data_IF_929884954179
#
_entry.id   IF_929884954179
#
_cell.length_a   1.000
_cell.length_b   1.000
_cell.length_c   1.000
_cell.angle_alpha   90.00
_cell.angle_beta   90.00
_cell.angle_gamma   90.00
#
_symmetry.space_group_name_H-M   'P 1'
#
loop_
_entity.id
_entity.type
_entity.pdbx_description
1 polymer ?
#
# COMPACT_ATOMS: atom_id res chain seq x y z
N UNK A 1 -31.42 26.41 48.88
CA UNK A 1 -32.21 24.85 47.54
C UNK A 1 -31.97 25.20 46.40
N UNK A 2 -31.28 25.77 45.32
CA UNK A 2 -31.36 25.94 43.85
C UNK A 2 -30.57 25.19 42.89
N UNK A 3 -31.21 24.55 42.16
CA UNK A 3 -30.00 23.41 41.67
C UNK A 3 -30.50 24.19 39.75
N UNK A 4 -29.04 24.55 39.58
CA UNK A 4 -28.72 25.01 37.68
C UNK A 4 -29.11 23.77 36.84
N UNK A 5 -29.59 23.72 35.82
CA UNK A 5 -29.91 23.23 34.73
C UNK A 5 -28.48 22.98 34.27
N UNK A 6 -28.16 21.51 33.94
CA UNK A 6 -26.82 21.19 33.62
C UNK A 6 -26.79 21.63 31.77
N UNK A 7 -26.21 22.55 31.55
CA UNK A 7 -25.94 22.64 29.68
C UNK A 7 -24.93 21.11 29.16
N UNK A 8 -26.22 20.77 28.35
CA UNK A 8 -25.43 19.77 27.78
C UNK A 8 -25.14 20.29 26.56
N UNK A 9 -23.49 20.76 26.19
CA UNK A 9 -22.89 21.17 24.63
C UNK A 9 -22.94 20.02 24.29
N UNK A 10 -24.03 19.72 23.24
CA UNK A 10 -23.18 19.15 22.16
C UNK A 10 -22.92 19.67 21.14
N UNK A 11 -21.27 19.14 21.37
CA UNK A 11 -20.68 19.02 20.29
C UNK A 11 -20.88 18.89 19.07
N UNK A 12 -20.89 19.92 18.23
CA UNK A 12 -21.67 20.03 16.77
C UNK A 12 -20.29 19.77 15.90
N UNK A 13 -19.65 18.24 16.22
CA UNK A 13 -18.80 17.95 15.12
C UNK A 13 -19.48 18.23 14.14
N UNK A 14 -18.91 19.40 12.59
CA UNK A 14 -18.48 19.60 11.38
C UNK A 14 -18.44 18.43 10.76
N UNK A 15 -19.30 17.24 10.75
CA UNK A 15 -19.36 15.88 9.44
C UNK A 15 -18.79 17.07 8.26
N UNK A 16 -17.63 16.92 7.99
CA UNK A 16 -17.09 16.90 6.85
C UNK A 16 -17.61 16.13 5.91
N UNK A 17 -18.18 16.35 4.48
CA UNK A 17 -19.00 14.79 3.81
C UNK A 17 -17.29 14.15 3.51
N UNK A 18 -16.74 13.62 4.61
CA UNK A 18 -15.72 12.44 4.34
C UNK A 18 -16.09 11.19 3.78
N UNK A 19 -16.16 11.03 2.12
CA UNK A 19 -16.74 9.77 1.63
C UNK A 19 -16.63 8.72 2.89
N UNK A 20 -18.16 8.27 3.17
CA UNK A 20 -18.32 6.63 4.31
C UNK A 20 -16.92 6.21 4.04
N UNK A 21 -16.28 4.87 5.06
CA UNK A 21 -15.44 5.06 5.39
C UNK A 21 -15.63 3.70 4.66
N UNK A 22 -15.17 2.89 3.40
CA UNK A 22 -14.61 1.66 2.52
C UNK A 22 -14.20 0.34 3.24
N UNK A 23 -15.23 -0.90 3.44
CA UNK A 23 -14.06 -2.31 3.72
C UNK A 23 -13.65 -3.01 2.26
N UNK A 24 -12.90 -2.84 3.25
CA UNK A 24 -11.54 -2.89 1.81
C UNK A 24 -10.50 -4.61 1.93
N UNK A 25 -9.75 -5.15 1.13
CA UNK A 25 -8.60 -6.34 1.60
C UNK A 25 -7.63 -5.90 0.79
N UNK A 26 -6.38 -5.89 1.72
CA UNK A 26 -5.10 -5.45 1.11
C UNK A 26 -4.74 -6.79 0.36
N UNK A 27 -4.41 -7.16 -0.99
CA UNK A 27 -4.20 -7.87 -1.83
C UNK A 27 -2.72 -8.22 -2.27
N UNK A 28 -2.08 -6.53 -2.02
CA UNK A 28 -0.49 -7.16 -2.56
C UNK A 28 0.18 -5.85 -1.88
N UNK A 29 1.40 -6.41 -1.19
CA UNK A 29 2.24 -5.32 -0.64
C UNK A 29 3.62 -5.34 -1.31
N UNK A 30 4.12 -4.20 -1.53
CA UNK A 30 5.14 -4.01 -2.24
C UNK A 30 5.74 -3.19 -0.77
N UNK A 31 5.28 -1.99 -0.54
CA UNK A 31 5.75 -1.14 0.56
C UNK A 31 4.53 -0.53 1.28
N UNK A 32 4.79 -0.04 2.36
CA UNK A 32 3.97 0.72 2.90
C UNK A 32 3.20 2.06 2.22
N UNK A 33 3.96 2.70 1.21
CA UNK A 33 3.19 3.94 0.38
C UNK A 33 3.18 3.11 -1.69
N UNK A 34 2.90 1.75 -1.63
CA UNK A 34 2.46 1.35 -2.72
C UNK A 34 2.09 -0.35 -2.32
N UNK A 35 0.98 -0.13 -2.32
CA UNK A 35 0.67 -1.58 -2.17
C UNK A 35 -0.74 -1.45 -2.97
N UNK A 36 -1.56 -2.46 -2.74
CA UNK A 36 -2.88 -2.57 -3.39
C UNK A 36 -3.89 -3.15 -2.71
N UNK A 37 -5.39 -3.02 -2.89
CA UNK A 37 -6.39 -3.08 -2.38
C UNK A 37 -7.48 -3.78 -3.01
N UNK A 38 -8.64 -4.57 -2.66
CA UNK A 38 -9.83 -5.16 -3.22
C UNK A 38 -10.63 -4.52 -2.41
N UNK A 39 -11.86 -3.56 -2.96
CA UNK A 39 -12.94 -3.49 -2.10
C UNK A 39 -13.78 -4.35 -1.93
N UNK A 40 -14.45 -4.30 -0.44
CA UNK A 40 -15.45 -5.74 -0.65
C UNK A 40 -16.62 -5.72 -1.25
N UNK A 41 -17.11 -4.19 -1.54
CA UNK A 41 -18.32 -4.23 -2.45
C UNK A 41 -17.99 -4.67 -3.87
N UNK A 42 -16.94 -5.36 -4.44
CA UNK A 42 -16.80 -5.65 -5.42
C UNK A 42 -16.65 -7.54 -5.53
N UNK A 43 -16.88 -7.62 -4.14
CA UNK A 43 -16.61 -9.20 -4.12
C UNK A 43 -17.56 -10.21 -5.09
N UNK A 44 -18.77 -9.50 -5.54
CA UNK A 44 -19.62 -10.30 -6.47
C UNK A 44 -19.41 -10.34 -7.51
N UNK A 45 -18.78 -8.95 -8.01
CA UNK A 45 -18.08 -8.78 -9.07
C UNK A 45 -16.71 -10.04 -9.44
N UNK A 46 -15.84 -10.20 -8.58
CA UNK A 46 -14.76 -10.75 -8.43
C UNK A 46 -14.99 -12.47 -8.84
N UNK A 47 -16.55 -12.94 -8.24
CA UNK A 47 -16.87 -14.39 -8.18
C UNK A 47 -17.53 -14.64 -9.76
N UNK A 48 -18.21 -13.52 -10.14
CA UNK A 48 -18.32 -13.57 -11.58
C UNK A 48 -17.25 -13.38 -12.33
N UNK A 49 -16.12 -12.46 -12.45
CA UNK A 49 -15.22 -12.63 -13.16
C UNK A 49 -14.59 -13.99 -13.28
N UNK A 50 -13.91 -14.44 -12.29
CA UNK A 50 -13.61 -16.06 -11.92
C UNK A 50 -14.32 -17.05 -12.82
N UNK A 51 -15.54 -17.43 -12.78
CA UNK A 51 -16.80 -18.18 -13.70
C UNK A 51 -16.56 -17.21 -15.36
N UNK A 52 -16.54 -16.08 -15.45
CA UNK A 52 -16.45 -15.88 -17.12
C UNK A 52 -14.81 -16.15 -17.55
N UNK A 53 -14.08 -15.48 -16.40
CA UNK A 53 -12.35 -16.20 -17.11
C UNK A 53 -12.17 -17.80 -17.61
N UNK A 54 -12.83 -18.69 -16.14
CA UNK A 54 -12.62 -19.89 -16.36
C UNK A 54 -13.28 -20.53 -17.71
N UNK A 55 -14.55 -19.99 -17.92
CA UNK A 55 -15.29 -20.70 -19.13
C UNK A 55 -14.77 -20.28 -20.31
N UNK A 56 -13.83 -19.04 -20.63
CA UNK A 56 -13.15 -18.37 -21.53
C UNK A 56 -11.95 -19.48 -21.75
N UNK A 57 -11.28 -19.39 -20.12
CA UNK A 57 -9.75 -20.51 -20.50
C UNK A 57 -9.89 -22.14 -20.80
N UNK A 58 -11.38 -22.69 -20.56
CA UNK A 58 -11.27 -23.65 -20.31
C UNK A 58 -11.90 -24.11 -22.05
N UNK A 59 -12.74 -23.32 -22.90
CA UNK A 59 -13.09 -23.68 -24.35
C UNK A 59 -12.53 -22.81 -25.14
N UNK A 60 -11.49 -21.82 -25.08
CA UNK A 60 -10.20 -21.08 -25.94
C UNK A 60 -9.34 -22.18 -26.41
N UNK A 61 -9.11 -22.22 -27.64
CA UNK A 61 -7.60 -22.40 -28.23
C UNK A 61 -6.53 -22.59 -27.46
N UNK A 62 -5.89 -23.33 -26.87
CA UNK A 62 -4.45 -23.19 -26.25
C UNK A 62 -3.42 -22.47 -27.31
N UNK A 63 -2.54 -21.66 -26.45
CA UNK A 63 -1.96 -21.13 -27.32
C UNK A 63 -0.97 -22.06 -27.72
N UNK A 64 -0.31 -21.92 -29.15
CA UNK A 64 0.47 -22.35 -30.21
C UNK A 64 1.96 -21.78 -29.75
N UNK A 65 3.04 -22.70 -29.69
CA UNK A 65 4.44 -21.96 -29.65
C UNK A 65 4.45 -21.14 -30.59
N UNK A 66 4.03 -20.74 -31.91
CA UNK A 66 4.33 -19.92 -32.57
C UNK A 66 3.54 -18.36 -32.71
N UNK A 67 2.77 -18.39 -31.63
CA UNK A 67 1.84 -17.44 -31.13
C UNK A 67 2.43 -16.50 -30.54
N UNK A 68 2.40 -15.35 -31.08
CA UNK A 68 3.19 -14.14 -31.18
C UNK A 68 3.04 -13.66 -29.45
N UNK A 69 3.34 -13.18 -28.52
CA UNK A 69 3.25 -12.20 -27.08
C UNK A 69 3.71 -10.80 -27.78
N UNK A 70 3.56 -9.91 -26.65
CA UNK A 70 4.22 -8.82 -26.69
C UNK A 70 3.75 -8.34 -25.58
N UNK A 71 4.40 -7.24 -25.56
CA UNK A 71 4.88 -6.51 -24.42
C UNK A 71 3.58 -5.10 -24.00
N UNK A 72 3.35 -5.32 -22.71
CA UNK A 72 1.86 -4.52 -22.92
C UNK A 72 0.33 -5.38 -23.24
N UNK A 73 0.65 -6.67 -23.68
CA UNK A 73 -0.61 -7.27 -24.43
C UNK A 73 -1.20 -7.56 -22.75
N UNK A 74 -2.55 -7.71 -23.15
CA UNK A 74 -3.55 -8.34 -22.26
C UNK A 74 -3.58 -9.93 -22.31
N UNK A 75 -3.48 -10.69 -21.29
CA UNK A 75 -3.31 -12.37 -21.65
C UNK A 75 -4.75 -12.75 -20.11
N UNK A 76 -4.41 -13.64 -20.27
CA UNK A 76 -4.80 -14.59 -19.32
C UNK A 76 -3.66 -15.72 -18.89
N UNK A 77 -3.69 -15.75 -17.93
CA UNK A 77 -2.70 -17.04 -17.40
C UNK A 77 -3.00 -17.46 -16.10
N UNK A 78 -2.83 -18.82 -16.16
CA UNK A 78 -3.68 -19.74 -14.85
C UNK A 78 -2.27 -19.54 -13.84
N UNK A 79 -2.39 -18.74 -12.62
CA UNK A 79 -1.50 -17.98 -11.57
C UNK A 79 -1.77 -19.36 -10.78
N UNK A 80 -0.69 -19.62 -10.53
CA UNK A 80 -0.12 -20.83 -9.21
C UNK A 80 -0.12 -19.90 -7.87
N UNK A 81 0.18 -18.69 -7.90
CA UNK A 81 -0.34 -18.39 -6.66
C UNK A 81 -1.40 -17.74 -5.98
N UNK A 82 -2.17 -17.61 -7.22
CA UNK A 82 -3.96 -17.80 -6.76
C UNK A 82 -4.52 -18.32 -7.00
N UNK A 83 -4.17 -19.52 -7.66
CA UNK A 83 -4.48 -20.86 -8.16
C UNK A 83 -5.73 -21.05 -8.67
N UNK A 84 -5.78 -20.03 -9.47
CA UNK A 84 -7.14 -19.86 -10.61
C UNK A 84 -6.41 -18.88 -11.88
N UNK A 85 -7.40 -18.82 -12.70
CA UNK A 85 -7.18 -17.79 -13.74
C UNK A 85 -7.54 -16.47 -13.37
N UNK A 86 -6.96 -15.82 -14.13
CA UNK A 86 -6.30 -14.27 -13.71
C UNK A 86 -6.13 -13.42 -15.32
N UNK A 87 -6.67 -12.22 -15.15
CA UNK A 87 -6.31 -11.46 -16.15
C UNK A 87 -5.21 -10.65 -15.89
N UNK A 88 -3.91 -10.52 -16.75
CA UNK A 88 -2.62 -10.23 -16.86
C UNK A 88 -2.43 -8.84 -17.87
N UNK A 89 -1.19 -8.36 -17.63
CA UNK A 89 -0.58 -7.56 -18.71
C UNK A 89 0.73 -8.10 -18.67
N UNK A 90 1.48 -8.43 -19.77
CA UNK A 90 2.49 -8.45 -20.25
C UNK A 90 3.67 -7.69 -19.38
N UNK A 91 4.53 -7.33 -18.93
CA UNK A 91 5.44 -6.40 -18.37
C UNK A 91 6.30 -6.60 -18.33
N UNK A 92 6.73 -7.67 -18.81
CA UNK A 92 8.79 -8.03 -19.23
C UNK A 92 8.17 -9.19 -20.34
N UNK A 93 8.95 -9.20 -20.89
CA UNK A 93 10.00 -10.44 -22.12
C UNK A 93 11.17 -10.43 -22.29
N UNK A 94 11.24 -11.60 -21.63
CA UNK A 94 12.84 -11.92 -22.29
C UNK A 94 12.88 -13.23 -23.73
N UNK A 95 13.64 -13.08 -24.16
CA UNK A 95 13.61 -13.84 -25.57
C UNK A 95 15.14 -14.80 -24.82
N UNK A 96 14.75 -16.33 -25.45
CA UNK A 96 15.99 -17.08 -25.17
C UNK A 96 17.11 -16.78 -26.27
N UNK A 97 17.71 -16.73 -27.59
CA UNK A 97 18.61 -15.79 -27.94
C UNK A 97 18.46 -14.23 -27.51
N UNK A 98 19.69 -13.90 -26.80
CA UNK A 98 20.02 -12.10 -26.81
C UNK A 98 20.86 -12.07 -27.52
N UNK A 99 20.61 -12.20 -29.26
CA UNK A 99 21.49 -12.13 -30.24
C UNK A 99 21.63 -10.18 -30.49
N UNK A 100 20.79 -9.61 -29.57
CA UNK A 100 21.01 -8.03 -29.17
C UNK A 100 20.72 -7.70 -28.21
N UNK A 101 22.16 -7.48 -27.73
CA UNK A 101 22.07 -6.68 -26.94
C UNK A 101 21.48 -4.79 -26.68
N UNK A 102 20.41 -4.82 -25.86
CA UNK A 102 19.86 -3.49 -26.00
C UNK A 102 19.91 -2.26 -27.08
N UNK A 103 19.65 -2.36 -27.97
CA UNK A 103 18.80 -1.09 -28.69
C UNK A 103 17.83 -0.49 -28.42
N UNK A 104 17.81 0.79 -28.61
CA UNK A 104 16.26 1.40 -27.95
C UNK A 104 15.04 0.75 -28.93
N UNK A 105 15.24 -0.42 -29.98
CA UNK A 105 14.14 -0.66 -30.72
C UNK A 105 14.33 -2.22 -30.69
N UNK A 106 14.60 -2.84 -29.65
CA UNK A 106 14.12 -4.24 -29.15
C UNK A 106 12.81 -4.68 -29.92
N UNK A 107 12.65 -6.07 -30.02
CA UNK A 107 11.22 -6.31 -30.38
C UNK A 107 10.79 -6.37 -28.89
N UNK A 108 9.39 -5.93 -29.31
CA UNK A 108 8.42 -5.84 -27.80
C UNK A 108 7.37 -6.98 -28.23
N UNK A 109 7.91 -7.89 -29.31
CA UNK A 109 7.27 -8.83 -29.78
C UNK A 109 8.04 -10.35 -29.90
N UNK A 110 7.34 -11.56 -29.39
CA UNK A 110 8.14 -12.74 -28.91
C UNK A 110 7.25 -13.99 -29.85
N UNK A 111 7.49 -14.55 -30.54
CA UNK A 111 6.44 -16.27 -30.54
C UNK A 111 6.96 -16.85 -29.04
N UNK A 112 5.71 -17.73 -28.73
CA UNK A 112 5.78 -18.48 -27.46
C UNK A 112 7.01 -19.10 -27.47
N UNK A 113 7.79 -19.91 -28.26
CA UNK A 113 9.26 -20.84 -28.01
C UNK A 113 10.27 -19.93 -27.74
N UNK A 114 10.22 -18.83 -28.04
CA UNK A 114 11.03 -18.07 -28.04
C UNK A 114 11.70 -17.07 -26.46
N UNK A 115 10.55 -17.27 -26.00
CA UNK A 115 10.65 -16.65 -24.67
C UNK A 115 11.34 -17.28 -23.55
N UNK A 116 12.00 -16.89 -22.90
CA UNK A 116 12.56 -17.52 -21.97
C UNK A 116 12.01 -17.39 -20.36
N UNK A 117 11.66 -16.21 -20.26
CA UNK A 117 11.34 -15.37 -19.07
C UNK A 117 10.01 -14.44 -19.62
N UNK A 118 8.97 -14.34 -19.05
CA UNK A 118 8.18 -13.27 -19.31
C UNK A 118 6.90 -13.24 -17.38
N UNK A 119 7.03 -11.77 -17.52
CA UNK A 119 6.50 -11.13 -16.08
C UNK A 119 5.24 -11.04 -16.11
N UNK A 120 4.39 -10.99 -15.69
CA UNK A 120 2.43 -10.83 -15.83
C UNK A 120 2.63 -10.08 -14.64
N UNK A 121 1.47 -8.55 -15.09
CA UNK A 121 1.16 -7.79 -13.98
C UNK A 121 -0.31 -8.63 -13.54
N UNK A 122 -0.94 -8.85 -12.47
CA UNK A 122 -2.55 -9.49 -12.21
C UNK A 122 -3.16 -8.14 -11.77
N UNK A 123 -4.20 -7.84 -13.12
CA UNK A 123 -4.69 -6.69 -12.80
C UNK A 123 -5.93 -6.71 -11.75
N UNK A 124 -6.40 -7.63 -11.16
CA UNK A 124 -7.42 -8.10 -10.30
C UNK A 124 -6.65 -8.35 -8.95
N UNK A 125 -5.38 -8.62 -8.68
CA UNK A 125 -4.71 -8.87 -7.72
C UNK A 125 -3.53 -7.64 -7.12
N UNK A 126 -2.82 -7.34 -8.11
CA UNK A 126 -1.50 -6.30 -7.53
C UNK A 126 -0.15 -6.39 -7.94
N UNK A 127 -0.21 -7.82 -7.23
CA UNK A 127 1.09 -8.51 -7.66
C UNK A 127 1.08 -8.82 -9.42
N UNK A 128 2.92 -9.36 -9.68
CA UNK A 128 2.95 -9.56 -10.84
C UNK A 128 3.76 -11.38 -10.45
N UNK A 129 3.52 -12.28 -11.56
CA UNK A 129 4.09 -13.48 -11.71
C UNK A 129 4.96 -13.48 -12.38
N UNK A 130 6.42 -14.15 -12.36
CA UNK A 130 7.82 -14.11 -13.45
C UNK A 130 6.77 -16.10 -13.26
N UNK A 131 6.98 -16.10 -14.81
CA UNK A 131 7.32 -17.48 -14.71
C UNK A 131 8.37 -17.47 -15.70
N UNK A 132 9.50 -18.73 -16.35
CA UNK A 132 10.52 -19.15 -16.56
C UNK A 132 10.58 -20.48 -17.14
N UNK A 133 10.87 -20.63 -18.03
CA UNK A 133 10.89 -21.77 -18.89
C UNK A 133 11.95 -22.67 -18.93
N UNK A 134 11.92 -23.51 -19.07
CA UNK A 134 13.28 -24.28 -18.66
C UNK A 134 13.72 -25.36 -19.91
N UNK A 135 15.36 -25.25 -19.79
CA UNK A 135 16.25 -26.03 -21.17
C UNK A 135 16.92 -24.35 -21.56
N UNK A 136 16.71 -22.99 -20.98
CA UNK A 136 17.65 -21.86 -21.40
C UNK A 136 18.44 -21.85 -20.46
N UNK A 137 19.79 -21.63 -20.43
CA UNK A 137 20.85 -22.10 -19.52
C UNK A 137 20.47 -20.72 -18.27
N UNK A 138 20.91 -21.03 -17.23
CA UNK A 138 20.71 -20.65 -15.68
C UNK A 138 21.23 -19.35 -15.92
N UNK A 139 21.65 -18.78 -16.64
CA UNK A 139 22.47 -17.26 -17.01
C UNK A 139 21.53 -16.44 -17.54
N UNK A 140 20.09 -16.58 -17.35
CA UNK A 140 19.40 -15.28 -17.77
C UNK A 140 18.51 -14.70 -16.57
N UNK A 141 18.74 -15.30 -15.29
CA UNK A 141 17.62 -14.76 -14.16
C UNK A 141 18.58 -13.33 -13.88
N UNK A 142 17.69 -12.51 -13.95
CA UNK A 142 18.74 -11.18 -13.20
C UNK A 142 18.24 -11.51 -11.62
N UNK A 143 19.32 -10.96 -10.61
CA UNK A 143 19.56 -10.68 -9.09
C UNK A 143 18.14 -10.25 -8.80
N UNK A 144 17.42 -9.79 -9.55
CA UNK A 144 16.14 -8.86 -9.38
C UNK A 144 15.12 -9.86 -9.42
N UNK A 145 14.76 -10.88 -9.88
CA UNK A 145 13.99 -11.94 -10.11
C UNK A 145 14.81 -13.04 -9.23
N UNK A 146 15.53 -12.95 -8.76
CA UNK A 146 15.79 -14.31 -7.39
C UNK A 146 14.97 -13.47 -6.19
N UNK A 147 14.62 -12.65 -6.17
CA UNK A 147 13.92 -11.76 -4.95
C UNK A 147 12.78 -12.16 -5.08
N UNK A 148 12.09 -12.59 -6.32
CA UNK A 148 10.70 -13.01 -6.38
C UNK A 148 10.41 -14.45 -6.51
N UNK A 149 8.99 -14.36 -6.14
CA UNK A 149 8.82 -15.90 -6.23
C UNK A 149 8.55 -16.71 -7.41
N UNK A 150 9.24 -17.27 -8.24
CA UNK A 150 9.47 -17.56 -9.84
C UNK A 150 8.45 -19.04 -9.90
N UNK A 151 7.74 -19.08 -10.83
CA UNK A 151 7.77 -20.64 -11.44
C UNK A 151 8.19 -21.15 -12.36
N UNK A 152 9.05 -22.08 -12.23
CA UNK A 152 9.99 -23.37 -13.54
C UNK A 152 9.11 -24.00 -14.42
N UNK A 153 8.38 -23.69 -15.71
CA UNK A 153 7.82 -24.46 -16.35
C UNK A 153 8.65 -24.94 -17.83
N UNK A 154 8.24 -26.14 -18.21
CA UNK A 154 8.64 -26.93 -19.32
C UNK A 154 7.90 -25.61 -20.62
N UNK A 155 6.95 -24.86 -20.49
CA UNK A 155 6.11 -24.79 -22.00
C UNK A 155 5.58 -23.46 -21.22
N UNK A 156 5.06 -22.67 -22.09
CA UNK A 156 3.85 -21.51 -21.58
C UNK A 156 2.46 -21.86 -21.85
N UNK A 157 2.39 -22.54 -23.42
CA UNK A 157 1.13 -22.52 -23.42
C UNK A 157 -0.04 -23.61 -22.88
N UNK A 158 0.36 -24.01 -21.62
CA UNK A 158 -0.72 -24.65 -20.71
C UNK A 158 -0.92 -23.41 -19.98
N UNK A 159 -0.63 -22.72 -19.70
CA UNK A 159 -0.79 -21.64 -18.42
C UNK A 159 -1.05 -20.22 -19.25
N UNK A 160 -1.18 -20.04 -20.45
CA UNK A 160 -1.09 -19.14 -21.18
C UNK A 160 -2.43 -18.82 -21.89
N UNK A 161 -3.39 -17.93 -22.10
CA UNK A 161 -4.53 -17.93 -23.19
C UNK A 161 -4.21 -16.31 -23.79
N UNK A 162 -4.50 -15.87 -24.86
CA UNK A 162 -4.53 -14.83 -25.75
C UNK A 162 -5.52 -13.85 -25.16
N UNK A 163 -5.98 -12.88 -24.68
CA UNK A 163 -6.68 -11.88 -24.93
C UNK A 163 -7.42 -11.61 -26.04
N UNK A 164 -8.51 -12.18 -26.93
CA UNK A 164 -8.55 -11.47 -28.48
C UNK A 164 -9.71 -10.60 -27.76
N UNK A 165 -9.81 -9.68 -29.03
CA UNK A 165 -10.85 -8.50 -28.86
C UNK A 165 -12.50 -8.52 -28.30
N UNK A 166 -12.95 -10.13 -29.21
CA UNK A 166 -14.13 -10.42 -28.73
C UNK A 166 -14.22 -10.79 -27.37
N UNK A 167 -12.96 -11.83 -26.59
CA UNK A 167 -13.04 -12.38 -25.67
C UNK A 167 -12.96 -11.23 -24.07
N UNK A 168 -12.29 -9.94 -24.44
CA UNK A 168 -11.87 -8.92 -24.00
C UNK A 168 -13.45 -8.04 -23.68
N UNK A 169 -14.17 -8.16 -24.57
CA UNK A 169 -15.66 -7.69 -24.79
C UNK A 169 -16.53 -8.67 -23.55
N UNK A 170 -16.04 -9.70 -23.26
CA UNK A 170 -17.28 -10.42 -22.88
C UNK A 170 -16.94 -10.55 -21.12
N UNK A 171 -15.59 -9.59 -20.59
CA UNK A 171 -15.25 -9.16 -19.45
C UNK A 171 -14.99 -7.87 -19.28
N UNK A 172 -15.22 -7.12 -20.24
CA UNK A 172 -15.13 -5.46 -20.12
C UNK A 172 -15.47 -4.73 -19.41
N UNK A 173 -17.03 -5.04 -18.87
CA UNK A 173 -17.68 -4.52 -18.34
C UNK A 173 -17.47 -5.14 -16.65
N UNK A 174 -16.05 -5.49 -16.05
CA UNK A 174 -15.69 -5.83 -14.60
C UNK A 174 -14.29 -4.96 -14.73
N UNK A 175 -14.23 -3.34 -13.96
CA UNK A 175 -13.38 -2.99 -13.94
C UNK A 175 -12.06 -3.66 -13.56
N UNK A 176 -10.77 -3.59 -13.29
CA UNK A 176 -9.33 -3.99 -12.76
C UNK A 176 -10.36 -4.10 -11.21
N UNK A 177 -9.84 -4.95 -10.44
CA UNK A 177 -10.38 -5.15 -9.24
C UNK A 177 -8.83 -4.92 -8.00
N UNK A 178 -8.01 -4.59 -8.32
CA UNK A 178 -6.82 -3.92 -7.42
C UNK A 178 -7.01 -2.79 -7.63
N UNK A 179 -6.76 -2.32 -6.40
CA UNK A 179 -6.74 -0.68 -6.25
C UNK A 179 -5.45 -0.21 -5.49
N UNK A 180 -4.43 0.58 -7.04
CA UNK A 180 -3.23 1.43 -6.54
C UNK A 180 -3.35 2.11 -4.84
N UNK A 181 -2.91 2.17 -3.90
CA UNK A 181 -2.72 2.83 -2.72
C UNK A 181 -1.21 3.44 -2.26
N UNK A 182 -1.43 4.25 -1.48
CA UNK A 182 -0.45 4.59 -0.91
C UNK A 182 -0.95 5.22 0.64
N UNK A 183 -0.21 5.07 1.21
CA UNK A 183 -0.31 5.33 2.89
C UNK A 183 -0.13 6.56 3.17
N UNK A 184 -1.30 7.68 3.53
CA UNK A 184 -0.98 9.22 3.65
C UNK A 184 0.45 9.65 4.44
N UNK A 185 0.95 10.78 3.63
CA UNK A 185 2.34 11.59 4.63
C UNK A 185 2.99 10.87 4.69
N UNK A 186 3.68 9.44 5.26
CA UNK A 186 4.44 8.73 5.72
C UNK A 186 5.39 8.26 4.54
N UNK A 187 6.89 8.47 5.04
CA UNK A 187 7.75 7.87 4.35
C UNK A 187 8.89 6.78 5.21
N UNK A 188 9.86 6.24 4.44
CA UNK A 188 11.12 5.59 5.22
C UNK A 188 11.25 6.63 6.22
N UNK A 189 11.78 5.50 7.02
CA UNK A 189 12.09 5.90 8.30
C UNK A 189 13.71 6.71 8.14
N UNK A 190 14.46 6.01 7.48
CA UNK A 190 15.66 6.89 7.10
C UNK A 190 15.47 6.71 5.52
N UNK A 191 15.04 7.91 5.35
CA UNK A 191 15.42 8.19 3.85
C UNK A 191 16.53 8.16 3.02
N UNK A 192 17.66 7.95 3.59
CA UNK A 192 19.18 7.05 2.73
C UNK A 192 18.67 5.52 2.43
N UNK A 193 18.29 4.73 2.68
CA UNK A 193 18.51 3.31 3.07
C UNK A 193 16.62 2.90 1.71
N UNK A 194 15.77 3.81 2.01
CA UNK A 194 14.72 3.58 1.32
C UNK A 194 13.71 3.00 2.77
N UNK A 195 12.64 2.23 1.52
CA UNK A 195 11.93 1.07 2.37
C UNK A 195 12.10 -0.50 3.18
N UNK A 196 12.33 -0.67 4.09
CA UNK A 196 13.03 -1.69 4.84
C UNK A 196 12.06 -3.22 4.55
N UNK A 197 12.32 -4.29 4.39
CA UNK A 197 11.66 -5.63 4.12
C UNK A 197 10.45 -5.75 5.82
N UNK A 198 11.39 -5.01 6.49
CA UNK A 198 10.60 -5.26 8.05
C UNK A 198 9.03 -4.05 8.19
N UNK A 199 9.45 -3.40 7.82
CA UNK A 199 8.14 -2.56 7.35
C UNK A 199 6.49 -3.33 6.73
N UNK A 200 7.17 -3.67 5.51
CA UNK A 200 6.29 -4.54 4.92
C UNK A 200 5.71 -5.87 5.33
N UNK A 201 6.79 -6.60 6.14
CA UNK A 201 6.36 -7.70 7.10
C UNK A 201 5.31 -7.25 8.40
N UNK A 202 5.58 -6.12 9.00
CA UNK A 202 4.77 -5.57 9.95
C UNK A 202 3.63 -4.97 9.57
N UNK A 203 3.52 -3.97 8.26
CA UNK A 203 2.23 -3.97 7.77
C UNK A 203 1.20 -5.34 7.24
N UNK A 204 2.07 -6.36 6.56
CA UNK A 204 0.99 -7.69 6.34
C UNK A 204 0.64 -8.11 7.60
N UNK A 205 1.71 -8.24 8.86
CA UNK A 205 0.98 -8.80 9.96
C UNK A 205 0.14 -7.96 10.99
N UNK A 206 -0.11 -6.27 10.35
CA UNK A 206 -1.20 -5.97 11.08
C UNK A 206 -2.82 -5.68 10.61
N UNK A 207 -3.06 -6.21 9.12
CA UNK A 207 -3.93 -6.16 8.51
C UNK A 207 -4.55 -8.02 8.06
N UNK A 208 -2.76 -8.78 7.84
CA UNK A 208 -3.83 -10.10 8.87
C UNK A 208 -4.48 -11.13 7.53
N UNK A 209 -4.40 -10.27 6.14
CA UNK A 209 -5.60 -11.11 5.44
C UNK A 209 -7.11 -10.37 6.02
N UNK A 210 -7.33 -9.84 6.71
CA UNK A 210 -8.70 -9.17 7.23
C UNK A 210 -9.45 -8.27 6.25
N UNK A 211 -10.46 -8.10 6.33
CA UNK A 211 -10.74 -7.08 5.97
C UNK A 211 -11.00 -6.02 6.84
N UNK A 212 -10.45 -4.47 5.95
CA UNK A 212 -9.99 -3.76 6.87
C UNK A 212 -10.71 -2.35 6.61
N UNK A 213 -11.06 -0.91 7.16
CA UNK A 213 -11.80 -0.06 6.69
C UNK A 213 -10.79 1.12 6.34
N UNK A 214 -11.22 1.47 5.05
CA UNK A 214 -10.33 2.44 4.03
C UNK A 214 -10.77 3.72 4.65
N UNK A 215 -9.44 4.88 4.71
CA UNK A 215 -10.19 6.13 4.64
C UNK A 215 -9.33 6.70 3.94
N UNK A 216 -9.86 7.56 2.40
CA UNK A 216 -9.78 8.04 1.63
C UNK A 216 -9.38 9.16 1.71
N UNK A 217 -7.95 9.74 1.57
CA UNK A 217 -8.03 11.47 1.60
C UNK A 217 -8.11 11.59 0.46
N UNK A 218 -7.48 11.06 -1.13
CA UNK A 218 -7.09 11.82 -2.18
C UNK A 218 -7.03 10.79 -3.05
N UNK A 219 -7.08 11.42 -4.65
CA UNK A 219 -6.57 10.21 -5.47
C UNK A 219 -5.74 10.98 -6.06
N UNK A 220 -4.57 10.58 -6.03
CA UNK A 220 -3.61 11.39 -6.75
C UNK A 220 -2.91 10.03 -8.41
N UNK A 221 -2.93 10.71 -9.35
CA UNK A 221 -2.61 9.88 -10.55
C UNK A 221 -3.16 8.61 -10.85
N UNK A 222 -4.27 8.01 -10.54
CA UNK A 222 -4.67 7.04 -10.12
C UNK A 222 -4.64 5.79 -9.31
N UNK A 223 -3.67 6.81 -8.21
CA UNK A 223 -3.19 5.81 -7.01
C UNK A 223 -4.47 6.37 -5.98
N UNK A 224 -5.00 5.68 -5.26
CA UNK A 224 -5.51 5.95 -3.65
C UNK A 224 -4.64 7.02 -2.82
N UNK A 225 -4.95 8.17 -1.79
CA UNK A 225 -3.77 8.44 -1.24
C UNK A 225 -4.98 7.93 0.59
N UNK A 226 -4.70 6.85 1.20
CA UNK A 226 -5.38 6.59 2.52
C UNK A 226 -4.30 6.21 3.58
N UNK A 227 -5.42 6.00 4.88
CA UNK A 227 -5.31 5.70 5.24
C UNK A 227 -6.29 3.96 5.81
N UNK A 228 -5.54 2.94 6.57
CA UNK A 228 -6.17 1.91 6.88
C UNK A 228 -6.66 2.27 7.85
N UNK A 229 -7.40 1.43 8.29
CA UNK A 229 -8.19 1.53 10.09
C UNK A 229 -9.04 -0.33 10.72
N UNK A 230 -8.95 0.10 11.99
CA UNK A 230 -9.48 -1.24 12.28
C UNK A 230 -10.76 -0.94 12.51
N UNK A 231 -11.87 -1.52 11.84
CA UNK A 231 -13.42 -2.05 11.80
C UNK A 231 -13.83 -1.80 13.07
N UNK A 232 -15.19 -0.99 13.01
CA UNK A 232 -15.91 -0.87 14.91
C UNK A 232 -16.09 -2.45 15.47
N UNK A 233 -16.83 -3.05 14.58
CA UNK A 233 -17.45 -4.48 14.57
C UNK A 233 -16.48 -5.63 15.00
N UNK A 234 -14.79 -5.54 15.17
CA UNK A 234 -14.24 -6.20 15.29
C UNK A 234 -14.00 -6.33 17.11
N UNK A 235 -14.66 -7.02 17.92
CA UNK A 235 -14.81 -7.46 19.01
C UNK A 235 -13.57 -8.40 19.46
N UNK A 236 -12.66 -7.94 19.99
CA UNK A 236 -11.97 -8.92 20.55
C UNK A 236 -10.89 -9.40 20.33
N UNK A 237 -9.76 -9.07 20.16
CA UNK A 237 -7.87 -9.55 20.06
C UNK A 237 -8.12 -9.41 18.35
N UNK A 238 -8.13 -8.58 17.92
CA UNK A 238 -7.54 -7.87 16.29
C UNK A 238 -6.27 -7.24 16.97
N UNK A 239 -5.32 -7.68 16.55
CA UNK A 239 -3.50 -7.14 16.91
C UNK A 239 -3.77 -6.00 15.43
N UNK A 240 -4.52 -5.49 14.61
CA UNK A 240 -5.19 -4.65 13.70
C UNK A 240 -4.81 -3.31 14.78
N UNK A 241 -4.16 -2.26 14.47
CA UNK A 241 -4.10 -0.75 14.85
C UNK A 241 -5.77 -0.15 14.57
N UNK A 242 -5.47 1.38 15.28
CA UNK A 242 -6.41 2.09 14.78
C UNK A 242 -6.15 2.73 13.16
N UNK A 243 -4.99 3.13 13.46
CA UNK A 243 -4.49 3.65 11.80
C UNK A 243 -2.98 2.91 11.66
N UNK A 244 -3.24 2.42 10.38
CA UNK A 244 -1.28 1.35 9.82
C UNK A 244 -0.81 2.78 10.03
N UNK A 245 -1.17 3.73 9.50
CA UNK A 245 0.54 4.57 9.46
C UNK A 245 0.84 4.86 10.98
N UNK A 246 0.20 5.27 11.59
CA UNK A 246 0.82 5.89 12.65
C UNK A 246 1.37 4.92 13.61
N UNK A 247 0.83 3.77 13.64
CA UNK A 247 1.58 2.44 13.81
C UNK A 247 2.85 2.11 13.43
N UNK A 248 2.85 2.28 11.99
CA UNK A 248 4.27 2.43 11.26
C UNK A 248 5.23 3.59 11.45
N UNK A 249 4.89 4.61 11.91
CA UNK A 249 5.71 5.13 12.76
C UNK A 249 6.03 5.47 14.40
N UNK A 250 5.01 4.92 14.58
CA UNK A 250 5.36 4.53 16.49
C UNK A 250 6.38 3.07 16.46
N UNK A 251 6.74 2.31 15.70
CA UNK A 251 7.16 1.64 15.34
C UNK A 251 8.67 1.56 14.91
N UNK A 252 8.75 3.27 14.66
CA UNK A 252 10.12 3.19 14.20
C UNK A 252 10.58 2.79 12.86
N UNK A 253 9.11 2.04 11.97
CA UNK A 253 9.60 1.61 10.50
C UNK A 253 8.97 2.88 9.56
N UNK A 254 8.62 3.76 9.90
CA UNK A 254 8.47 5.21 9.00
C UNK A 254 8.36 6.06 10.00
N UNK A 255 8.17 7.40 9.17
CA UNK A 255 8.13 8.48 9.78
C UNK A 255 7.48 9.69 9.12
N UNK A 256 6.70 10.23 9.81
CA UNK A 256 5.78 11.44 8.81
C UNK A 256 6.70 12.20 7.44
N UNK A 257 6.27 12.61 6.71
CA UNK A 257 6.87 13.84 5.69
C UNK A 257 6.77 14.94 5.94
N UNK A 258 7.33 15.89 6.61
CA UNK A 258 7.97 16.61 7.09
C UNK A 258 7.24 18.05 6.18
N UNK A 259 6.23 18.46 6.32
CA UNK A 259 5.57 19.71 5.61
C UNK A 259 5.86 20.91 5.41
N UNK A 260 7.84 20.78 5.68
CA UNK A 260 8.80 22.03 5.01
C UNK A 260 9.67 21.65 4.07
N UNK A 261 9.54 22.65 3.29
CA UNK A 261 10.39 22.97 2.48
C UNK A 261 11.43 23.53 3.30
N UNK A 262 12.69 22.92 3.95
CA UNK A 262 13.36 23.54 4.77
C UNK A 262 14.42 22.28 4.71
N UNK A 263 15.06 23.36 3.62
CA UNK A 263 16.80 23.03 3.36
C UNK A 263 16.99 22.00 4.42
N UNK A 264 17.74 20.84 4.45
CA UNK A 264 19.28 20.19 4.91
C UNK A 264 20.11 20.69 5.09
N UNK A 265 19.46 21.03 6.53
CA UNK A 265 20.38 21.60 7.74
C UNK A 265 20.33 20.63 8.67
N UNK A 266 20.56 19.49 8.79
CA UNK A 266 20.91 19.30 10.56
C UNK A 266 21.96 19.77 10.98
N UNK A 267 21.87 21.35 10.90
CA UNK A 267 22.55 21.82 12.30
C UNK A 267 21.97 21.20 13.32
N UNK A 268 22.63 20.64 14.22
CA UNK A 268 22.51 20.89 16.02
C UNK A 268 21.86 21.43 16.31
N UNK A 269 19.77 21.12 16.15
CA UNK A 269 18.82 21.25 17.40
C UNK A 269 20.08 21.25 18.64
N UNK A 270 20.77 21.77 18.96
CA UNK A 270 21.06 21.77 20.70
C UNK A 270 20.03 22.79 21.17
N UNK A 271 18.78 21.79 22.09
CA UNK A 271 18.32 21.88 22.90
C UNK A 271 19.01 23.28 23.53
N UNK A 272 18.25 24.23 23.66
CA UNK A 272 18.57 25.76 24.01
C UNK A 272 18.03 25.29 25.48
N UNK A 273 18.39 24.93 26.44
CA UNK A 273 18.16 25.14 27.73
C UNK A 273 17.82 26.62 27.92
N UNK A 274 16.23 26.94 28.29
CA UNK A 274 15.44 27.95 28.73
C UNK A 274 15.50 28.08 30.12
N UNK A 275 16.39 29.07 31.08
CA UNK A 275 16.11 28.96 32.38
C UNK A 275 14.72 29.30 32.81
N UNK A 276 13.94 28.48 33.36
CA UNK A 276 12.40 29.21 33.99
C UNK A 276 12.12 30.30 34.22
N UNK A 277 11.15 30.73 33.77
CA UNK A 277 11.04 32.36 34.04
C UNK A 277 10.15 32.29 35.25
N UNK A 278 10.74 32.86 36.30
CA UNK A 278 10.09 33.28 37.44
C UNK A 278 9.12 34.19 37.67
N UNK A 279 7.74 33.89 38.22
CA UNK A 279 7.06 34.77 38.30
C UNK A 279 7.56 36.30 39.18
N UNK A 280 6.61 37.30 38.85
CA UNK A 280 6.66 37.91 39.31
C UNK A 280 6.48 38.48 40.87
N UNK A 281 7.16 39.10 41.84
CA UNK A 281 6.41 39.37 43.23
C UNK A 281 4.85 39.85 42.77
N UNK A 282 4.01 39.47 43.86
CA UNK A 282 2.63 39.73 43.44
C UNK A 282 2.06 39.83 42.53
N UNK A 283 2.04 38.19 42.10
CA UNK A 283 1.74 37.95 40.39
C UNK A 283 1.00 36.66 40.98
N UNK A 284 -0.26 36.52 40.06
CA UNK A 284 -1.28 35.45 40.61
C UNK A 284 -0.83 34.78 39.23
N UNK A 285 -0.27 33.26 39.60
CA UNK A 285 -0.23 32.44 38.45
C UNK A 285 -0.80 30.41 38.04
N UNK A 286 -0.89 30.48 37.25
CA UNK A 286 -1.23 29.21 37.03
C UNK A 286 -0.20 27.65 37.41
N UNK A 287 -0.60 27.25 38.72
CA UNK A 287 0.76 26.29 38.73
C UNK A 287 -0.04 25.05 38.75
N UNK A 288 0.76 24.35 38.53
CA UNK A 288 0.55 22.54 39.27
C UNK A 288 1.45 22.42 40.10
N UNK A 289 1.54 21.59 41.35
CA UNK A 289 2.28 21.29 42.28
C UNK A 289 2.95 19.77 41.81
N UNK A 290 4.25 19.63 41.29
CA UNK A 290 5.20 18.68 40.64
C UNK A 290 5.36 17.47 41.68
N UNK A 291 6.04 18.24 43.05
CA UNK A 291 6.35 16.98 44.10
C UNK A 291 6.63 18.06 45.54
N UNK A 292 6.46 17.38 46.46
CA UNK A 292 6.45 17.82 47.67
C UNK A 292 7.58 17.18 48.32
N UNK A 293 8.47 18.01 49.01
CA UNK A 293 9.14 17.51 49.98
C UNK A 293 8.55 17.35 51.84
N UNK A 294 8.04 18.84 51.65
CA UNK A 294 7.45 18.79 53.01
C UNK A 294 6.39 19.96 52.46
N UNK A 295 5.17 20.77 53.43
CA UNK A 295 4.34 21.60 52.90
C UNK A 295 5.44 23.29 53.50
N UNK A 296 6.76 23.51 53.20
CA UNK A 296 7.51 24.65 53.22
C UNK A 296 8.43 24.44 52.14
N UNK A 297 8.74 23.00 51.19
CA UNK A 297 9.36 22.77 50.35
C UNK A 297 8.64 21.77 49.50
N UNK A 298 8.24 22.37 47.95
CA UNK A 298 7.71 21.95 47.15
C UNK A 298 8.36 22.53 45.79
N UNK A 299 7.78 21.90 44.46
CA UNK A 299 8.17 22.23 43.74
C UNK A 299 7.04 23.07 42.67
N UNK A 300 6.91 23.66 41.57
CA UNK A 300 6.20 23.86 40.85
C UNK A 300 6.18 23.87 39.63
N UNK A 301 5.46 23.16 38.62
CA UNK A 301 5.41 23.51 37.22
C UNK A 301 4.38 24.35 36.86
N UNK A 302 4.95 25.53 36.36
CA UNK A 302 4.19 26.63 35.36
C UNK A 302 3.24 26.52 34.14
N UNK A 303 1.98 26.28 34.42
CA UNK A 303 1.23 25.99 33.32
C UNK A 303 0.85 26.75 32.11
N UNK A 304 1.70 26.23 31.01
CA UNK A 304 1.49 27.35 29.70
C UNK A 304 -0.39 27.00 29.45
N UNK A 305 -0.85 27.47 29.73
CA UNK A 305 -2.00 28.12 28.92
C UNK A 305 -1.36 29.00 27.46
N UNK A 306 -0.74 28.13 26.36
CA UNK A 306 -0.62 28.74 25.32
C UNK A 306 -1.52 29.75 24.57
N UNK A 307 -0.99 31.56 24.93
CA UNK A 307 -1.93 32.09 23.61
C UNK A 307 -0.88 31.91 22.41
N UNK A 308 -1.28 31.39 21.72
CA UNK A 308 -0.69 31.92 20.04
C UNK A 308 -0.74 32.96 19.77
N UNK A 309 -0.12 34.12 20.18
CA UNK A 309 -0.14 35.51 19.39
C UNK A 309 -0.14 35.52 18.14
N UNK A 310 -1.04 35.28 17.24
CA UNK A 310 -0.65 35.28 15.72
C UNK A 310 0.03 36.59 15.64
N UNK A 311 1.12 37.31 14.99
CA UNK A 311 1.28 37.99 14.69
C UNK A 311 0.75 38.61 12.99
N UNK A 312 0.14 40.27 12.93
CA UNK A 312 -0.14 40.71 11.66
C UNK A 312 1.19 40.74 11.21
#
# INVERSE_FOLDING_TARGET
MGSSPDVIIEEIIEENPERCPELVFVSHVIHPCHFYIRKYSQIKDATVLEKKVNQICNKNLHLDPSDILELGARIFVNSIENGMWCRGTITELIPIESKNIRKPCSPTKFSVREVALIQIFLVDFGNSEVLIVTGVGDTHIRPEHIAEQHVVLNDLCPVLRKSEPYIEGLVKDIPPLAYPCSLKDIVPHNSSEGWEEEAKLEFLKMVNNKAVLMKVFREENGVLIVDLQKPPTNKISSDMPVSLRDALVFMELARFRSQSPRSHTEENMALRYHPPILPKEMTDVSVMVCHINSPADFYLQLGFLGVCVVGN
#
